data_IF_671674402633
#
_entry.id   IF_671674402633
#
_cell.length_a   1.000
_cell.length_b   1.000
_cell.length_c   1.000
_cell.angle_alpha   90.00
_cell.angle_beta   90.00
_cell.angle_gamma   90.00
#
_symmetry.space_group_name_H-M   'P 1'
#
loop_
_entity.id
_entity.type
_entity.pdbx_description
1 polymer ?
#
# COMPACT_ATOMS: atom_id res chain seq x y z
N UNK A 1 -30.46 9.51 7.03
CA UNK A 1 -29.93 10.71 6.06
C UNK A 1 -29.30 11.34 7.48
N UNK A 2 -27.53 11.15 7.51
CA UNK A 2 -27.19 11.98 8.00
C UNK A 2 -25.47 12.56 7.18
N UNK A 3 -25.30 13.52 7.10
CA UNK A 3 -24.60 14.04 6.11
C UNK A 3 -22.77 14.43 6.73
N UNK A 4 -22.30 13.45 5.78
CA UNK A 4 -21.16 13.07 5.88
C UNK A 4 -20.20 14.62 5.28
N UNK A 5 -20.01 15.50 6.27
CA UNK A 5 -18.83 16.58 5.93
C UNK A 5 -17.64 16.01 5.92
N UNK A 6 -16.83 16.59 5.43
CA UNK A 6 -15.54 16.29 4.71
C UNK A 6 -15.21 17.18 5.35
N UNK A 7 -13.90 17.38 5.86
CA UNK A 7 -13.16 18.52 6.11
C UNK A 7 -12.92 19.61 5.58
N UNK A 8 -13.08 21.04 6.12
CA UNK A 8 -13.08 22.26 4.96
C UNK A 8 -11.85 22.51 4.40
N UNK A 9 -11.82 22.57 2.73
CA UNK A 9 -10.54 22.86 2.96
C UNK A 9 -9.56 24.20 3.10
N UNK A 10 -8.72 24.24 4.56
CA UNK A 10 -8.10 24.96 4.23
C UNK A 10 -6.99 25.09 3.23
N UNK A 11 -6.60 26.47 3.19
CA UNK A 11 -5.66 26.98 1.91
C UNK A 11 -4.36 26.46 2.85
N UNK A 12 -3.85 25.34 1.80
CA UNK A 12 -2.73 24.97 2.04
C UNK A 12 -1.36 26.55 2.28
N UNK A 13 -1.04 26.03 3.49
CA UNK A 13 0.20 26.66 4.05
C UNK A 13 1.70 26.80 2.96
N UNK A 14 2.25 27.83 2.48
CA UNK A 14 3.61 28.03 1.67
C UNK A 14 4.34 26.51 2.09
N UNK A 15 4.76 25.94 3.16
CA UNK A 15 5.33 24.72 3.83
C UNK A 15 4.72 23.36 3.24
N UNK A 16 3.32 23.37 3.57
CA UNK A 16 2.78 22.54 3.17
C UNK A 16 2.40 22.09 1.42
N UNK A 17 2.63 23.08 0.47
CA UNK A 17 2.69 23.26 -0.74
C UNK A 17 3.88 22.75 -0.93
N UNK A 18 5.21 23.24 -0.59
CA UNK A 18 6.56 22.74 -0.49
C UNK A 18 6.69 21.15 -0.20
N UNK A 19 6.07 20.69 0.97
CA UNK A 19 5.90 19.34 1.03
C UNK A 19 5.19 18.44 -0.28
N UNK A 20 4.54 18.48 -0.79
CA UNK A 20 3.83 17.93 -1.79
C UNK A 20 4.77 18.25 -2.97
N UNK A 21 5.02 19.16 -3.37
CA UNK A 21 6.28 19.34 -4.17
C UNK A 21 7.46 18.35 -4.24
N UNK A 22 7.83 18.58 -3.09
CA UNK A 22 9.14 17.46 -3.09
C UNK A 22 8.62 16.12 -3.23
N UNK A 23 7.79 15.72 -2.63
CA UNK A 23 7.28 14.07 -2.66
C UNK A 23 6.87 14.03 -3.86
N UNK A 24 6.34 14.88 -4.23
CA UNK A 24 6.26 14.48 -5.94
C UNK A 24 7.49 14.40 -7.08
N UNK A 25 7.91 15.57 -6.87
CA UNK A 25 9.76 14.98 -7.44
C UNK A 25 10.50 13.94 -6.87
N UNK A 26 10.13 13.45 -5.83
CA UNK A 26 10.70 12.19 -5.16
C UNK A 26 9.80 11.09 -5.62
N UNK A 27 8.79 10.97 -6.09
CA UNK A 27 8.04 10.17 -6.53
C UNK A 27 8.38 9.47 -8.12
N UNK A 28 8.59 10.75 -8.87
CA UNK A 28 9.27 10.56 -10.04
C UNK A 28 10.14 10.00 -10.72
N UNK A 29 11.02 10.36 -9.63
CA UNK A 29 12.71 10.07 -9.32
C UNK A 29 12.74 8.61 -8.86
N UNK A 30 11.61 7.97 -8.75
CA UNK A 30 11.65 6.99 -7.54
C UNK A 30 11.27 5.94 -8.96
N UNK A 31 9.73 6.12 -9.40
CA UNK A 31 9.56 5.96 -10.80
C UNK A 31 10.36 6.00 -12.20
N UNK A 32 10.81 6.56 -12.37
CA UNK A 32 12.39 6.50 -13.36
C UNK A 32 13.29 5.77 -12.71
N UNK A 33 13.96 5.96 -11.63
CA UNK A 33 15.25 5.77 -11.58
C UNK A 33 15.67 4.86 -10.33
N UNK A 34 14.04 4.57 -9.80
CA UNK A 34 14.23 3.64 -8.89
C UNK A 34 15.21 4.13 -7.45
N UNK A 35 14.96 2.92 -6.43
CA UNK A 35 15.00 3.16 -5.16
C UNK A 35 16.67 4.00 -4.82
N UNK A 36 17.58 3.86 -5.72
CA UNK A 36 18.87 3.87 -6.03
C UNK A 36 18.79 5.47 -6.44
N UNK A 37 17.86 5.79 -7.20
CA UNK A 37 17.68 7.30 -7.84
C UNK A 37 17.44 8.15 -7.32
N UNK A 38 16.39 8.03 -5.76
CA UNK A 38 15.61 8.70 -4.96
C UNK A 38 17.24 8.99 -3.82
N UNK A 39 17.85 10.09 -4.20
CA UNK A 39 18.85 10.95 -3.29
C UNK A 39 18.34 12.64 -3.37
N UNK A 40 18.94 13.39 -1.92
CA UNK A 40 18.42 14.58 -1.76
C UNK A 40 18.31 15.29 -3.24
N UNK A 41 19.72 15.27 -3.58
CA UNK A 41 19.93 16.35 -4.60
C UNK A 41 19.48 15.95 -5.83
N UNK A 42 19.11 14.59 -6.39
CA UNK A 42 18.19 14.45 -7.48
C UNK A 42 16.81 14.97 -6.96
N UNK A 43 16.09 14.62 -6.36
CA UNK A 43 14.60 15.53 -5.62
C UNK A 43 14.58 17.02 -5.49
N UNK A 44 15.96 17.39 -5.33
CA UNK A 44 15.90 18.83 -4.98
C UNK A 44 15.99 19.59 -7.14
N UNK A 45 16.33 18.72 -7.33
CA UNK A 45 17.12 19.09 -9.04
C UNK A 45 15.58 19.00 -9.43
N UNK A 46 15.04 17.94 -9.73
CA UNK A 46 13.62 17.98 -10.04
C UNK A 46 12.79 18.80 -9.79
N UNK A 47 12.41 18.70 -8.09
CA UNK A 47 11.45 19.83 -7.89
C UNK A 47 11.87 21.22 -7.96
N UNK A 48 12.79 21.65 -8.23
CA UNK A 48 13.89 22.99 -8.76
C UNK A 48 13.99 24.09 -7.89
N UNK A 49 14.20 23.09 -6.21
CA UNK A 49 14.72 23.65 -5.38
C UNK A 49 16.55 23.43 -4.96
N UNK A 50 16.91 24.59 -3.74
CA UNK A 50 17.96 24.35 -3.15
C UNK A 50 17.65 23.10 -2.28
N UNK A 51 19.28 21.87 -2.49
CA UNK A 51 19.27 20.80 -1.48
C UNK A 51 18.98 20.70 0.07
N UNK A 52 19.08 21.84 0.69
CA UNK A 52 18.74 22.73 1.75
C UNK A 52 17.08 22.60 1.93
N UNK A 53 16.06 22.90 1.07
CA UNK A 53 15.11 22.52 1.21
C UNK A 53 14.42 21.40 1.70
N UNK A 54 15.34 20.14 1.03
CA UNK A 54 14.95 18.83 0.91
C UNK A 54 15.23 18.18 2.42
N UNK A 55 16.50 18.65 2.53
CA UNK A 55 16.86 18.85 4.16
C UNK A 55 16.14 19.19 5.54
N UNK A 56 15.89 20.43 5.47
CA UNK A 56 14.68 21.10 5.90
C UNK A 56 13.40 20.69 6.40
N UNK A 57 13.17 19.47 5.17
CA UNK A 57 11.27 19.05 4.99
C UNK A 57 11.65 17.67 6.10
N UNK A 58 12.62 16.71 5.41
CA UNK A 58 12.64 15.33 5.72
C UNK A 58 13.81 14.82 6.55
N UNK A 59 14.54 15.98 7.05
CA UNK A 59 16.22 15.88 8.19
C UNK A 59 17.15 15.11 7.00
N UNK A 60 16.96 13.84 6.46
CA UNK A 60 17.69 13.36 5.71
C UNK A 60 16.98 12.16 4.78
N UNK A 61 17.64 11.77 4.12
CA UNK A 61 17.27 10.35 2.75
C UNK A 61 16.43 9.41 3.13
N UNK A 62 16.51 9.04 5.13
CA UNK A 62 15.89 7.72 5.39
C UNK A 62 13.87 8.51 5.71
N UNK A 63 14.35 9.99 6.04
CA UNK A 63 13.04 10.58 6.78
C UNK A 63 12.66 10.96 5.04
N UNK A 64 13.32 11.46 3.74
CA UNK A 64 12.67 11.48 2.68
C UNK A 64 12.24 10.00 2.30
N UNK A 65 12.57 8.96 1.96
CA UNK A 65 12.21 7.49 1.71
C UNK A 65 10.67 7.36 2.89
N UNK A 66 11.20 7.29 4.11
CA UNK A 66 9.70 7.43 4.96
C UNK A 66 8.27 7.56 4.66
N UNK A 67 8.98 9.49 4.44
CA UNK A 67 7.62 10.10 3.79
C UNK A 67 6.91 9.54 2.42
N UNK A 68 7.72 9.29 1.23
CA UNK A 68 7.34 8.25 0.32
C UNK A 68 6.32 7.17 0.77
N UNK A 69 6.93 6.58 1.56
CA UNK A 69 6.34 4.91 2.25
C UNK A 69 5.08 5.11 2.54
N UNK A 70 5.17 6.17 3.40
CA UNK A 70 3.91 6.65 3.98
C UNK A 70 2.72 6.89 2.71
N UNK A 71 3.37 8.14 1.95
CA UNK A 71 2.08 8.58 0.93
C UNK A 71 1.60 7.39 0.14
N UNK A 72 3.14 5.94 -0.50
CA UNK A 72 2.55 4.68 -0.51
C UNK A 72 1.62 3.90 -0.07
N UNK A 73 1.41 4.02 1.13
CA UNK A 73 0.96 3.08 2.10
C UNK A 73 -0.53 3.53 2.06
N UNK A 74 -0.55 5.37 1.95
CA UNK A 74 -1.96 6.03 1.83
C UNK A 74 -2.33 5.22 0.77
N UNK A 75 -1.21 5.17 -0.74
CA UNK A 75 -2.10 5.06 -1.59
C UNK A 75 -2.67 3.65 -1.72
N UNK A 76 -2.05 2.75 -1.47
CA UNK A 76 -2.64 1.45 -0.82
C UNK A 76 -4.15 1.47 -0.28
N UNK A 77 -3.63 2.03 1.25
CA UNK A 77 -4.88 1.94 1.69
C UNK A 77 -6.05 2.49 1.04
N UNK A 78 -6.22 3.42 0.00
CA UNK A 78 -7.46 3.56 -0.90
C UNK A 78 -7.38 2.41 -1.81
N UNK A 79 -6.73 1.87 -2.36
CA UNK A 79 -6.85 0.97 -3.00
C UNK A 79 -7.80 -0.32 -2.19
N UNK A 80 -7.37 -0.47 -1.14
CA UNK A 80 -8.20 -1.99 -1.15
C UNK A 80 -9.73 -1.56 0.46
N UNK A 81 -9.69 0.50 0.74
CA UNK A 81 -10.75 1.04 1.18
C UNK A 81 -12.31 0.66 0.75
N UNK A 82 -12.67 -0.70 0.46
CA UNK A 82 -13.62 -1.05 -0.14
C UNK A 82 -14.89 -0.38 0.87
N UNK A 83 -16.01 0.52 0.00
CA UNK A 83 -17.01 1.05 0.55
C UNK A 83 -18.04 -0.39 1.84
N UNK A 84 -18.33 -0.35 2.80
CA UNK A 84 -18.64 -1.24 3.41
C UNK A 84 -20.27 -1.50 3.35
N UNK A 85 -20.66 -0.63 2.50
CA UNK A 85 -22.38 -1.16 1.71
C UNK A 85 -22.33 -1.98 0.88
N UNK A 86 -21.15 -2.98 0.08
CA UNK A 86 -21.03 -3.76 -0.45
C UNK A 86 -20.82 -5.02 0.00
N UNK A 87 -21.69 -6.00 -0.20
CA UNK A 87 -22.00 -7.54 0.65
C UNK A 87 -20.39 -7.56 0.53
N UNK A 88 -20.57 -8.78 1.79
CA UNK A 88 -18.84 -9.13 2.52
C UNK A 88 -18.01 -10.01 0.96
N UNK A 89 -18.52 -10.41 0.43
CA UNK A 89 -17.80 -11.68 -0.66
C UNK A 89 -16.69 -10.73 -1.84
N UNK A 90 -18.21 -9.78 -2.23
CA UNK A 90 -17.37 -8.72 -3.46
C UNK A 90 -17.07 -7.89 -2.65
N UNK A 91 -17.10 -7.07 -1.45
CA UNK A 91 -15.86 -6.08 -1.07
C UNK A 91 -14.49 -7.09 -0.68
N UNK A 92 -14.52 -8.14 -0.54
CA UNK A 92 -13.37 -8.68 -0.04
C UNK A 92 -12.63 -8.73 -1.78
N UNK A 93 -12.87 -9.51 -2.51
CA UNK A 93 -12.43 -9.48 -3.47
C UNK A 93 -12.09 -8.19 -4.35
N UNK A 94 -13.00 -6.84 -4.35
CA UNK A 94 -12.67 -5.94 -4.87
C UNK A 94 -11.23 -5.46 -4.34
N UNK A 95 -11.22 -5.39 -2.77
CA UNK A 95 -10.20 -4.94 -2.12
C UNK A 95 -8.88 -5.91 -2.47
N UNK A 96 -8.54 -6.63 -2.64
CA UNK A 96 -7.86 -8.13 -3.43
C UNK A 96 -7.61 -7.51 -4.69
N UNK A 97 -8.33 -6.95 -5.89
CA UNK A 97 -7.79 -6.87 -6.99
C UNK A 97 -7.32 -5.42 -6.42
N UNK A 98 -7.62 -4.49 -5.88
CA UNK A 98 -7.17 -2.87 -5.89
C UNK A 98 -5.65 -3.57 -5.08
N UNK A 99 -5.45 -4.18 -4.18
CA UNK A 99 -3.99 -4.56 -4.06
C UNK A 99 -3.37 -5.04 -4.90
N UNK A 100 -3.95 -6.16 -5.82
CA UNK A 100 -2.87 -6.30 -6.72
C UNK A 100 -2.52 -5.30 -8.02
N UNK A 101 -3.58 -4.37 -8.55
CA UNK A 101 -3.53 -3.26 -9.21
C UNK A 101 -2.45 -2.30 -8.78
N UNK A 102 -2.55 -2.04 -7.16
CA UNK A 102 -1.57 -1.30 -6.77
C UNK A 102 -0.14 -1.13 -6.87
N UNK A 103 0.08 -2.73 -7.04
CA UNK A 103 1.36 -3.35 -6.97
C UNK A 103 1.97 -3.35 -7.99
N UNK A 104 0.70 -4.36 -9.43
CA UNK A 104 1.30 -3.77 -10.44
C UNK A 104 1.63 -2.43 -11.39
N UNK A 105 0.58 -1.82 -11.10
CA UNK A 105 0.96 -0.38 -11.70
C UNK A 105 2.02 0.86 -11.08
N UNK A 106 2.66 0.39 -9.77
CA UNK A 106 3.56 0.72 -9.08
C UNK A 106 4.71 -0.03 -8.31
N UNK A 107 5.31 -0.72 -9.03
CA UNK A 107 6.10 -1.99 -8.95
C UNK A 107 7.29 -1.15 -7.81
N UNK A 108 7.95 -0.04 -8.37
CA UNK A 108 8.64 0.31 -7.51
C UNK A 108 8.38 1.09 -6.25
N UNK A 109 7.29 1.67 -6.39
CA UNK A 109 6.23 2.08 -4.79
C UNK A 109 6.12 0.82 -4.06
N UNK A 110 5.69 -0.57 -4.39
CA UNK A 110 5.46 -1.61 -3.96
C UNK A 110 6.60 -2.63 -3.21
N UNK A 111 7.86 -2.01 -4.18
CA UNK A 111 9.00 -2.37 -3.56
C UNK A 111 9.91 -1.24 -2.56
N UNK A 112 9.75 -0.33 -2.32
CA UNK A 112 9.72 0.85 -1.44
C UNK A 112 9.12 0.34 -0.31
N UNK A 113 8.21 -0.02 0.03
CA UNK A 113 7.49 -0.25 0.83
C UNK A 113 6.98 -1.87 1.54
N UNK A 114 7.50 -2.37 0.41
CA UNK A 114 7.75 -4.32 1.34
C UNK A 114 8.99 -4.83 0.86
N UNK A 115 9.74 -3.86 0.06
CA UNK A 115 11.02 -4.59 0.09
C UNK A 115 12.16 -4.40 1.26
N UNK A 116 12.90 -6.00 1.34
CA UNK A 116 13.69 -5.79 2.39
C UNK A 116 14.12 -4.93 3.16
N UNK A 117 14.78 -4.28 4.41
CA UNK A 117 15.59 -3.23 4.98
C UNK A 117 14.88 -1.56 4.63
N UNK A 118 13.83 -1.55 3.97
CA UNK A 118 12.76 -0.23 3.28
C UNK A 118 11.92 0.01 4.99
N UNK A 119 11.61 1.39 4.51
CA UNK A 119 10.97 1.93 5.45
C UNK A 119 10.11 1.36 6.68
N UNK A 120 9.39 0.37 6.19
CA UNK A 120 8.37 -0.01 6.91
C UNK A 120 8.99 -1.07 7.98
N UNK A 121 9.79 -1.83 7.47
CA UNK A 121 10.56 -2.90 8.43
C UNK A 121 11.24 -2.16 9.79
N UNK A 122 11.73 -1.33 9.81
CA UNK A 122 11.91 -0.09 10.47
C UNK A 122 10.64 0.08 12.01
N UNK A 123 10.77 -0.84 13.33
CA UNK A 123 9.93 -0.76 13.97
C UNK A 123 9.49 0.76 14.57
N UNK A 124 8.09 0.90 14.77
CA UNK A 124 7.40 2.19 15.29
C UNK A 124 8.08 3.16 14.82
N UNK A 125 8.63 3.53 13.23
CA UNK A 125 8.38 4.28 12.08
C UNK A 125 7.42 4.78 11.68
N UNK A 126 6.39 5.93 11.08
CA UNK A 126 5.42 6.57 10.98
C UNK A 126 5.07 5.21 9.44
N UNK A 127 5.93 5.32 8.91
CA UNK A 127 5.56 3.58 7.46
C UNK A 127 4.65 2.56 8.13
N UNK A 128 5.73 2.03 9.18
CA UNK A 128 5.40 0.71 9.90
C UNK A 128 3.75 0.91 10.18
N UNK A 129 3.64 1.98 11.55
CA UNK A 129 2.27 2.31 11.89
C UNK A 129 1.08 2.28 10.40
N UNK A 130 1.29 3.01 8.79
CA UNK A 130 0.24 2.37 7.94
C UNK A 130 0.25 1.44 7.18
N UNK A 131 1.35 1.12 7.48
CA UNK A 131 1.83 -0.86 7.09
C UNK A 131 0.41 -1.30 8.03
N UNK A 132 0.40 -1.44 9.62
CA UNK A 132 -0.68 -1.76 10.20
C UNK A 132 -1.97 -1.36 9.75
N UNK A 133 -2.21 -0.11 9.49
CA UNK A 133 -3.48 0.22 9.03
C UNK A 133 -3.45 -0.30 7.75
N UNK A 134 -2.97 -0.74 6.78
CA UNK A 134 -3.50 -1.44 5.77
C UNK A 134 -3.98 -2.99 6.50
N UNK A 135 -3.18 -3.79 6.60
CA UNK A 135 -3.56 -4.88 7.61
C UNK A 135 -4.60 -4.73 8.58
N UNK A 136 -5.03 -4.00 9.29
CA UNK A 136 -6.22 -3.45 9.81
C UNK A 136 -7.54 -3.84 9.40
N UNK A 137 -7.55 -2.72 7.76
CA UNK A 137 -8.38 -3.36 6.87
C UNK A 137 -8.86 -4.72 6.30
N UNK A 138 -7.72 -5.40 6.25
CA UNK A 138 -7.57 -6.89 5.53
C UNK A 138 -8.39 -7.91 6.72
N UNK A 139 -7.92 -7.59 8.08
CA UNK A 139 -8.46 -8.04 9.08
C UNK A 139 -10.28 -8.10 9.00
N UNK A 140 -10.55 -6.77 8.82
CA UNK A 140 -12.22 -6.35 8.73
C UNK A 140 -12.44 -7.25 7.85
N UNK A 141 -11.78 -7.05 6.39
CA UNK A 141 -12.34 -7.81 5.13
C UNK A 141 -13.32 -9.15 5.72
N UNK A 142 -12.02 -9.76 6.59
CA UNK A 142 -11.99 -11.43 6.11
C UNK A 142 -12.84 -11.67 7.61
N UNK A 143 -13.14 -10.58 8.51
CA UNK A 143 -13.75 -11.01 9.91
C UNK A 143 -15.54 -10.56 9.01
N UNK A 144 -15.94 -9.96 8.08
CA UNK A 144 -16.74 -9.85 7.71
C UNK A 144 -16.90 -10.82 6.82
N UNK A 145 -16.29 -11.35 6.07
CA UNK A 145 -16.48 -12.60 5.01
C UNK A 145 -17.10 -13.91 6.07
N UNK A 146 -16.34 -14.16 6.80
CA UNK A 146 -16.44 -15.59 8.08
C UNK A 146 -17.74 -15.00 8.75
N UNK A 147 -18.30 -14.10 8.52
CA UNK A 147 -19.86 -13.65 9.59
C UNK A 147 -19.65 -13.78 10.83
N UNK A 148 -17.98 -12.81 11.02
CA UNK A 148 -17.99 -12.61 12.60
C UNK A 148 -17.62 -13.64 13.55
N UNK A 149 -17.09 -15.14 12.74
CA UNK A 149 -16.35 -15.91 13.13
C UNK A 149 -15.02 -16.54 12.79
N UNK A 150 -14.32 -16.98 13.64
CA UNK A 150 -13.04 -17.39 12.87
C UNK A 150 -13.18 -18.40 12.56
N UNK A 151 -12.63 -18.21 10.99
CA UNK A 151 -12.56 -19.29 10.27
C UNK A 151 -11.71 -20.62 10.63
N UNK A 152 -12.39 -21.30 10.00
CA UNK A 152 -12.12 -23.23 10.47
C UNK A 152 -10.71 -23.42 10.04
N UNK A 153 -9.39 -23.92 11.16
CA UNK A 153 -8.30 -23.85 10.98
C UNK A 153 -7.46 -23.16 11.40
N UNK A 154 -7.81 -21.77 11.81
CA UNK A 154 -6.94 -20.53 12.09
C UNK A 154 -7.62 -20.51 13.88
N UNK A 155 -6.20 -19.89 14.46
CA UNK A 155 -6.78 -19.76 16.05
C UNK A 155 -7.33 -18.64 16.01
N UNK A 156 -7.33 -17.30 15.35
CA UNK A 156 -8.23 -16.40 14.99
C UNK A 156 -7.89 -15.71 13.75
N UNK A 157 -8.87 -14.74 14.03
CA UNK A 157 -8.91 -14.05 12.81
C UNK A 157 -8.24 -13.15 11.72
N UNK A 158 -7.38 -12.90 12.96
CA UNK A 158 -5.27 -11.98 12.58
C UNK A 158 -4.58 -12.81 11.44
N UNK A 159 -4.80 -14.59 12.31
CA UNK A 159 -4.12 -15.26 11.40
C UNK A 159 -4.69 -15.43 10.41
N UNK A 160 -6.44 -15.86 10.00
CA UNK A 160 -6.58 -15.88 8.34
C UNK A 160 -6.31 -14.86 8.04
N UNK A 161 -6.56 -13.15 8.17
CA UNK A 161 -5.72 -12.32 7.58
C UNK A 161 -4.45 -12.37 6.91
N UNK A 162 -3.25 -13.03 8.04
CA UNK A 162 -1.85 -12.92 7.90
C UNK A 162 -1.89 -14.02 6.58
N UNK A 163 -2.34 -14.86 6.87
CA UNK A 163 -2.35 -15.93 5.37
C UNK A 163 -3.08 -15.38 4.43
N UNK A 164 -3.80 -15.10 3.93
CA UNK A 164 -4.72 -14.14 2.98
C UNK A 164 -3.23 -13.40 2.70
N UNK A 165 -2.79 -12.42 3.35
CA UNK A 165 -1.97 -11.42 3.12
C UNK A 165 -0.68 -12.02 2.28
N UNK A 166 -0.30 -12.81 3.06
CA UNK A 166 0.97 -13.68 2.46
C UNK A 166 0.61 -14.20 1.11
N UNK A 167 -0.33 -14.75 0.67
CA UNK A 167 -1.04 -15.07 -0.48
C UNK A 167 -0.66 -13.91 -1.77
N UNK A 168 -1.74 -12.79 -1.30
CA UNK A 168 -1.51 -11.62 -2.02
C UNK A 168 -0.14 -11.55 -2.36
N UNK A 169 0.74 -11.02 -1.35
CA UNK A 169 2.35 -10.69 -1.33
C UNK A 169 2.49 -11.87 -2.32
N UNK A 170 3.03 -12.94 -2.62
CA UNK A 170 3.52 -13.79 -3.16
C UNK A 170 3.28 -14.24 -4.52
N UNK A 171 1.88 -13.80 -5.05
CA UNK A 171 1.11 -13.49 -6.24
C UNK A 171 1.54 -12.33 -7.06
N UNK A 172 1.13 -11.26 -6.53
CA UNK A 172 1.85 -10.04 -6.99
C UNK A 172 2.87 -9.90 -7.19
N UNK A 173 3.88 -10.31 -6.18
CA UNK A 173 5.34 -10.54 -6.02
C UNK A 173 6.28 -11.08 -7.68
N UNK A 174 4.94 -12.68 -7.74
CA UNK A 174 5.83 -13.58 -8.71
C UNK A 174 4.94 -13.14 -10.64
N UNK A 175 3.97 -12.02 -10.20
CA UNK A 175 3.53 -11.46 -11.29
C UNK A 175 4.17 -10.09 -12.01
N UNK A 176 4.69 -9.45 -10.89
CA UNK A 176 5.41 -8.57 -11.33
C UNK A 176 6.91 -8.99 -11.93
N UNK A 177 7.50 -9.75 -11.13
CA UNK A 177 8.44 -10.28 -11.78
C UNK A 177 8.35 -11.59 -12.94
N UNK A 178 7.59 -11.25 -13.77
CA UNK A 178 7.24 -12.36 -14.99
C UNK A 178 7.31 -13.63 -14.65
N UNK A 179 6.88 -14.58 -13.39
CA UNK A 179 7.57 -15.58 -12.86
C UNK A 179 6.29 -16.18 -12.82
N UNK A 180 6.11 -17.51 -12.81
CA UNK A 180 5.11 -18.68 -12.79
C UNK A 180 3.94 -18.05 -13.65
N UNK A 181 3.63 -17.53 -14.71
CA UNK A 181 2.65 -17.39 -15.71
C UNK A 181 2.48 -18.66 -16.29
N UNK A 182 1.57 -19.68 -16.10
CA UNK A 182 1.40 -21.23 -16.69
C UNK A 182 0.41 -20.89 -17.79
N UNK A 183 1.17 -21.21 -19.26
CA UNK A 183 0.42 -20.79 -20.45
C UNK A 183 -0.63 -21.47 -20.39
N UNK A 184 -1.96 -20.74 -21.32
CA UNK A 184 -3.43 -21.65 -21.19
C UNK A 184 -4.01 -21.81 -19.93
N UNK A 185 -3.54 -21.72 -18.80
CA UNK A 185 -4.09 -21.46 -17.39
C UNK A 185 -5.28 -20.12 -17.32
N UNK A 186 -6.15 -20.39 -17.28
CA UNK A 186 -6.97 -19.29 -16.60
C UNK A 186 -6.51 -18.89 -15.36
N UNK A 187 -6.88 -17.09 -15.20
CA UNK A 187 -6.47 -16.43 -14.90
C UNK A 187 -6.08 -16.93 -13.21
N UNK A 188 -4.97 -17.17 -12.60
CA UNK A 188 -4.57 -17.70 -11.26
C UNK A 188 -4.60 -17.12 -10.41
N UNK A 189 -4.75 -15.61 -10.48
CA UNK A 189 -5.09 -14.69 -9.10
C UNK A 189 -6.22 -14.57 -9.27
N UNK A 190 -7.18 -14.97 -9.67
CA UNK A 190 -8.88 -14.86 -9.49
C UNK A 190 -9.16 -16.80 -8.89
N UNK A 191 -8.26 -17.59 -9.29
CA UNK A 191 -8.35 -19.03 -8.62
C UNK A 191 -7.99 -19.06 -7.38
N UNK A 192 -6.67 -17.75 -6.87
CA UNK A 192 -6.64 -17.71 -5.51
C UNK A 192 -7.33 -17.49 -4.88
N UNK A 193 -7.65 -16.06 -5.30
CA UNK A 193 -9.46 -15.71 -4.54
C UNK A 193 -10.31 -16.39 -4.24
N UNK A 194 -10.60 -17.14 -5.39
CA UNK A 194 -12.01 -17.92 -4.89
C UNK A 194 -11.88 -19.40 -3.87
N UNK A 195 -10.07 -20.09 -3.79
CA UNK A 195 -9.57 -21.18 -2.64
C UNK A 195 -9.35 -19.87 -1.31
N UNK A 196 -9.37 -18.83 -1.44
CA UNK A 196 -9.19 -17.90 -0.16
C UNK A 196 -10.57 -17.97 0.59
N UNK A 197 -11.70 -17.40 -0.57
CA UNK A 197 -13.07 -17.18 -0.08
C UNK A 197 -13.56 -18.14 0.51
N UNK A 198 -13.17 -19.47 -0.45
CA UNK A 198 -13.94 -20.78 0.48
C UNK A 198 -13.58 -21.20 1.53
N UNK A 199 -12.16 -20.89 1.34
CA UNK A 199 -11.54 -21.45 3.32
C UNK A 199 -11.88 -20.34 3.80
N UNK A 200 -12.36 -19.22 4.18
CA UNK A 200 -12.94 -18.08 5.07
C UNK A 200 -14.55 -18.30 5.71
N UNK A 201 -14.92 -19.01 4.93
CA UNK A 201 -16.34 -19.33 5.38
C UNK A 201 -16.87 -20.05 6.10
#
# INVERSE_FOLDING_TARGET
MSAGAGPPSRRRTASERLHEVLLDAAQDVLDREGLAGVTVRAVAREAEVAPMGVYNRFGNKDGLLGALAVRALNDLWHAVDVDRSVAPEPRFRQACDGYRHFALAHPRRYALVFGGGGPVARTGSEASVYGHAVFEVLIELVQDLAGGRTPRGFADVGEAAQVVWTALHGAVHLESGGIGQVSGSPDTYRRLIDLLVRSLR
#
